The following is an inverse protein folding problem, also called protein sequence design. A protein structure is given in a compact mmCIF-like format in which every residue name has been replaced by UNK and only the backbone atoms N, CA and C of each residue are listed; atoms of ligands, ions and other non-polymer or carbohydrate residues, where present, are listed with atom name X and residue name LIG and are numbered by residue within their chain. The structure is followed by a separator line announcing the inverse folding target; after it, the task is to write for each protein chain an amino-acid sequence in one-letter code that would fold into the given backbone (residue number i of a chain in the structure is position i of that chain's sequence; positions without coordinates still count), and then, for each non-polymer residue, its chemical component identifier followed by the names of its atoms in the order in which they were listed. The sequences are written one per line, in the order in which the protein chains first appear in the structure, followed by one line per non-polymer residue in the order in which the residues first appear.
data_IF_722228755693
#
_entry.id   IF_722228755693
#
_cell.length_a   1.000
_cell.length_b   1.000
_cell.length_c   1.000
_cell.angle_alpha   90.00
_cell.angle_beta   90.00
_cell.angle_gamma   90.00
#
_symmetry.space_group_name_H-M   'P 1'
#
loop_
_entity.id
_entity.type
_entity.pdbx_description
1 polymer ?
#
# COMPACT_ATOMS: atom_id res chain seq x y z
N UNK A 1 -26.01 -29.37 -53.84
CA UNK A 1 -25.72 -28.53 -52.82
C UNK A 1 -25.77 -27.10 -52.89
N UNK A 2 -26.92 -26.86 -51.97
CA UNK A 2 -27.15 -25.37 -52.34
C UNK A 2 -26.34 -24.40 -51.48
N UNK A 3 -25.25 -24.09 -52.11
CA UNK A 3 -24.26 -23.15 -52.18
C UNK A 3 -24.60 -21.91 -51.37
N UNK A 4 -25.84 -21.50 -51.47
CA UNK A 4 -26.38 -20.06 -50.79
C UNK A 4 -26.63 -20.50 -49.80
N UNK A 5 -27.64 -21.81 -49.63
CA UNK A 5 -27.66 -22.47 -47.59
C UNK A 5 -26.47 -22.75 -47.15
N UNK A 6 -25.28 -23.09 -47.33
CA UNK A 6 -24.43 -23.62 -46.77
C UNK A 6 -23.71 -22.03 -46.24
N UNK A 7 -23.51 -20.88 -46.90
CA UNK A 7 -23.12 -19.57 -46.39
C UNK A 7 -23.98 -19.41 -45.64
N UNK A 8 -25.04 -18.54 -45.92
CA UNK A 8 -26.02 -18.39 -44.84
C UNK A 8 -25.86 -19.54 -43.34
N UNK A 9 -25.82 -20.84 -43.64
CA UNK A 9 -25.52 -21.15 -42.22
C UNK A 9 -24.52 -20.92 -41.74
N UNK A 10 -23.11 -21.07 -42.25
CA UNK A 10 -21.94 -20.75 -41.50
C UNK A 10 -22.06 -19.15 -40.88
N UNK A 11 -22.65 -18.18 -41.75
CA UNK A 11 -22.91 -16.87 -41.00
C UNK A 11 -23.38 -16.84 -39.70
N UNK A 12 -24.72 -17.76 -39.73
CA UNK A 12 -25.49 -17.98 -38.76
C UNK A 12 -24.42 -18.42 -37.45
N UNK A 13 -23.60 -19.10 -37.53
CA UNK A 13 -22.99 -20.44 -36.44
C UNK A 13 -22.20 -19.37 -36.30
N UNK A 14 -21.28 -18.48 -37.28
CA UNK A 14 -20.11 -17.40 -36.99
C UNK A 14 -20.55 -16.58 -35.92
N UNK A 15 -21.91 -16.25 -36.07
CA UNK A 15 -22.57 -14.87 -35.23
C UNK A 15 -22.73 -15.30 -33.82
N UNK A 16 -23.05 -16.90 -33.90
CA UNK A 16 -23.72 -17.75 -32.55
C UNK A 16 -22.63 -17.50 -31.81
N UNK A 17 -21.28 -18.15 -32.13
CA UNK A 17 -19.89 -17.92 -31.61
C UNK A 17 -19.55 -17.03 -31.37
N UNK A 18 -19.78 -15.90 -31.90
CA UNK A 18 -19.31 -14.40 -31.42
C UNK A 18 -20.36 -13.98 -30.11
N UNK A 19 -21.59 -14.06 -30.50
CA UNK A 19 -22.36 -14.04 -28.99
C UNK A 19 -22.04 -14.54 -27.87
N UNK A 20 -22.02 -15.71 -28.14
CA UNK A 20 -21.33 -17.09 -26.92
C UNK A 20 -19.99 -16.25 -26.36
N UNK A 21 -18.70 -16.05 -27.54
CA UNK A 21 -17.76 -15.39 -26.55
C UNK A 21 -17.73 -14.01 -26.17
N UNK A 22 -18.63 -12.93 -26.70
CA UNK A 22 -19.46 -12.08 -26.05
C UNK A 22 -19.77 -12.51 -24.36
N UNK A 23 -20.66 -12.91 -24.68
CA UNK A 23 -21.80 -13.72 -23.45
C UNK A 23 -20.55 -13.92 -22.11
N UNK A 24 -19.43 -14.48 -22.74
CA UNK A 24 -17.97 -15.14 -21.93
C UNK A 24 -17.39 -14.01 -21.46
N UNK A 25 -17.02 -13.23 -22.13
CA UNK A 25 -16.75 -12.00 -22.02
C UNK A 25 -16.66 -11.56 -20.45
N UNK A 26 -18.38 -10.78 -20.96
CA UNK A 26 -19.20 -9.62 -20.61
C UNK A 26 -19.39 -10.79 -18.86
N UNK A 27 -19.57 -12.02 -18.98
CA UNK A 27 -19.64 -12.65 -17.73
C UNK A 27 -18.31 -12.63 -16.70
N UNK A 28 -17.00 -12.68 -17.94
CA UNK A 28 -15.89 -13.34 -17.14
C UNK A 28 -14.96 -11.50 -16.40
N UNK A 29 -15.63 -10.57 -17.26
CA UNK A 29 -15.53 -9.11 -16.70
C UNK A 29 -16.62 -8.85 -15.51
N UNK A 30 -17.91 -9.14 -16.09
CA UNK A 30 -18.62 -8.82 -14.34
C UNK A 30 -18.29 -9.47 -13.07
N UNK A 31 -17.79 -11.14 -13.18
CA UNK A 31 -17.37 -11.64 -12.13
C UNK A 31 -16.20 -11.24 -11.85
N UNK A 32 -15.60 -10.60 -12.62
CA UNK A 32 -14.01 -9.93 -11.88
C UNK A 32 -14.39 -8.57 -11.45
N UNK A 33 -15.77 -8.15 -11.55
CA UNK A 33 -16.10 -7.19 -10.25
C UNK A 33 -16.37 -7.75 -8.97
N UNK A 34 -15.53 -7.74 -8.21
CA UNK A 34 -15.44 -8.25 -6.59
C UNK A 34 -16.99 -8.37 -6.03
N UNK A 35 -17.97 -9.47 -6.42
CA UNK A 35 -19.10 -9.20 -6.09
C UNK A 35 -18.84 -10.83 -4.94
N UNK A 36 -18.12 -9.46 -3.90
CA UNK A 36 -18.37 -10.63 -2.75
C UNK A 36 -19.88 -10.62 -1.88
N UNK A 37 -20.23 -11.90 -2.81
CA UNK A 37 -21.16 -12.89 -2.66
C UNK A 37 -20.87 -14.02 -1.68
N UNK A 38 -20.77 -14.30 -0.40
CA UNK A 38 -20.86 -15.55 0.43
C UNK A 38 -19.99 -16.74 -0.95
N UNK A 39 -19.28 -16.82 -1.04
CA UNK A 39 -18.89 -18.00 -1.70
C UNK A 39 -18.79 -18.97 -0.47
N UNK A 40 -18.97 -20.36 -0.58
CA UNK A 40 -18.73 -21.62 0.11
C UNK A 40 -17.28 -22.05 0.37
N UNK A 41 -16.62 -20.83 -0.34
CA UNK A 41 -14.96 -21.57 0.05
C UNK A 41 -14.72 -20.24 0.71
N UNK A 42 -15.23 -19.67 1.81
CA UNK A 42 -14.63 -18.82 2.78
C UNK A 42 -13.82 -19.75 3.92
N UNK A 43 -12.52 -18.63 3.88
CA UNK A 43 -11.43 -19.39 5.09
C UNK A 43 -12.19 -19.40 6.93
N UNK A 44 -12.74 -20.25 7.39
CA UNK A 44 -12.80 -20.31 8.81
C UNK A 44 -11.58 -20.03 9.80
N UNK A 45 -11.11 -19.01 9.31
CA UNK A 45 -10.00 -18.80 10.27
C UNK A 45 -10.30 -19.24 11.90
N UNK A 46 -11.04 -19.24 12.47
CA UNK A 46 -11.03 -19.87 13.45
C UNK A 46 -10.94 -21.00 13.72
N UNK A 47 -11.62 -22.06 12.44
CA UNK A 47 -11.43 -23.76 12.58
C UNK A 47 -9.63 -23.98 12.06
N UNK A 48 -9.10 -22.90 11.61
CA UNK A 48 -8.03 -23.17 10.82
C UNK A 48 -7.20 -22.62 11.93
N UNK A 49 -7.29 -22.51 13.10
CA UNK A 49 -6.78 -21.67 14.93
C UNK A 49 -5.65 -20.73 14.36
N UNK A 50 -6.56 -19.90 13.47
CA UNK A 50 -5.20 -18.82 12.86
C UNK A 50 -6.50 -17.35 13.33
N UNK A 51 -5.83 -16.47 14.67
CA UNK A 51 -5.78 -15.17 14.58
C UNK A 51 -5.94 -13.64 14.09
N UNK A 52 -7.62 -13.80 14.52
CA UNK A 52 -7.64 -12.39 13.28
C UNK A 52 -8.67 -11.36 14.21
N UNK A 53 -8.32 -10.52 14.18
CA UNK A 53 -9.46 -9.18 15.20
C UNK A 53 -10.99 -9.47 13.85
N UNK A 54 -12.00 -9.24 14.60
CA UNK A 54 -13.15 -8.30 13.73
C UNK A 54 -12.97 -7.39 13.07
N UNK A 55 -12.31 -6.34 13.70
CA UNK A 55 -12.07 -4.92 13.23
C UNK A 55 -11.34 -5.18 11.98
N UNK A 56 -10.37 -5.75 11.75
CA UNK A 56 -9.31 -6.18 10.48
C UNK A 56 -9.83 -6.77 9.77
N UNK A 57 -10.77 -7.56 9.96
CA UNK A 57 -11.48 -8.24 8.91
C UNK A 57 -12.46 -7.48 7.93
N UNK A 58 -13.70 -7.08 9.11
CA UNK A 58 -14.78 -6.11 8.45
C UNK A 58 -14.34 -4.69 8.13
N UNK A 59 -13.32 -4.34 8.09
CA UNK A 59 -12.56 -3.11 7.69
C UNK A 59 -13.34 -2.85 6.26
N UNK A 60 -14.17 -1.88 6.14
CA UNK A 60 -15.28 -1.08 4.94
C UNK A 60 -14.08 -0.67 3.90
N UNK A 61 -13.84 -0.94 2.89
CA UNK A 61 -12.98 -0.57 2.19
C UNK A 61 -14.21 -0.28 0.50
N UNK A 62 -15.86 -0.31 0.82
CA UNK A 62 -16.61 -0.12 -0.31
C UNK A 62 -15.99 0.90 -0.91
N UNK A 63 -16.41 1.27 -2.47
CA UNK A 63 -16.09 2.27 -3.24
C UNK A 63 -14.35 2.70 -3.07
N UNK A 64 -13.97 2.36 -2.85
CA UNK A 64 -12.48 2.38 -2.64
C UNK A 64 -11.78 1.74 -4.04
N UNK A 65 -11.52 2.97 -4.92
CA UNK A 65 -10.50 2.44 -5.95
C UNK A 65 -8.89 3.14 -6.08
N UNK A 66 -8.55 2.37 -6.62
CA UNK A 66 -7.27 2.87 -6.48
C UNK A 66 -6.15 2.16 -8.12
N UNK A 67 -5.27 3.15 -8.58
CA UNK A 67 -4.86 2.45 -9.47
C UNK A 67 -2.83 2.59 -9.62
N UNK A 68 -1.94 2.13 -10.46
CA UNK A 68 -0.80 2.20 -10.16
C UNK A 68 -0.39 3.86 -10.08
N UNK A 69 0.57 4.02 -9.30
CA UNK A 69 1.14 5.54 -9.72
C UNK A 69 2.50 5.93 -9.72
N UNK A 70 3.35 6.56 -10.78
CA UNK A 70 4.58 7.05 -10.63
C UNK A 70 4.90 8.20 -9.80
N UNK A 71 6.02 8.06 -9.20
CA UNK A 71 6.71 9.17 -8.72
C UNK A 71 7.81 9.47 -8.29
N UNK A 72 8.84 10.75 -8.31
CA UNK A 72 9.80 11.11 -8.52
C UNK A 72 10.67 11.47 -7.18
N UNK A 73 11.29 10.99 -6.66
CA UNK A 73 12.05 11.89 -5.34
C UNK A 73 12.72 13.28 -5.74
N UNK A 74 12.45 14.34 -4.38
CA UNK A 74 12.55 15.73 -4.88
C UNK A 74 14.52 15.96 -4.25
N UNK A 75 14.48 16.93 -4.93
CA UNK A 75 15.82 17.57 -4.58
C UNK A 75 15.51 18.39 -3.80
N UNK A 76 16.34 18.24 -3.04
CA UNK A 76 16.27 19.42 -1.59
C UNK A 76 17.51 20.32 -1.84
N UNK A 77 18.36 20.38 -2.40
CA UNK A 77 19.49 21.36 -2.64
C UNK A 77 19.35 22.29 -2.53
N UNK A 78 18.59 22.77 -3.62
CA UNK A 78 17.89 24.46 -3.57
C UNK A 78 17.50 24.83 -2.37
N UNK A 79 16.60 24.02 -1.48
CA UNK A 79 15.57 24.03 -0.88
C UNK A 79 16.32 24.77 1.00
N UNK A 80 17.24 23.89 1.03
CA UNK A 80 18.53 23.77 2.08
C UNK A 80 19.35 24.82 2.58
N UNK A 81 19.59 25.61 0.97
CA UNK A 81 20.56 26.70 0.67
C UNK A 81 19.94 27.57 1.76
N UNK A 82 21.48 28.35 2.30
CA UNK A 82 21.18 29.49 3.12
C UNK A 82 20.19 29.25 4.42
N UNK A 83 19.82 28.28 4.82
CA UNK A 83 19.28 27.69 5.98
C UNK A 83 20.19 27.01 6.73
N UNK A 84 20.71 27.45 7.67
CA UNK A 84 21.84 27.20 8.29
C UNK A 84 21.80 25.47 9.55
N UNK A 85 20.07 25.37 9.89
CA UNK A 85 19.92 24.41 10.52
C UNK A 85 19.42 23.19 9.42
N UNK A 86 19.85 23.04 8.09
CA UNK A 86 18.87 22.07 6.78
C UNK A 86 20.05 21.46 6.11
N UNK A 87 20.54 20.55 5.85
CA UNK A 87 21.51 19.92 5.04
C UNK A 87 21.02 18.99 4.21
N UNK A 88 21.68 19.18 3.01
CA UNK A 88 21.08 18.14 1.83
C UNK A 88 21.75 17.08 1.60
N UNK A 89 21.31 15.93 1.67
CA UNK A 89 22.10 14.83 1.80
C UNK A 89 22.03 13.67 0.53
N UNK A 90 22.55 12.92 0.18
CA UNK A 90 22.27 11.65 -0.67
C UNK A 90 22.03 12.57 -2.07
N UNK A 91 22.56 12.76 -2.76
CA UNK A 91 22.57 13.51 -3.85
C UNK A 91 21.18 14.83 -3.52
N UNK A 92 20.79 15.32 -2.93
CA UNK A 92 19.88 16.16 -3.16
C UNK A 92 18.48 15.33 -1.66
N UNK A 93 18.51 14.05 -2.37
CA UNK A 93 17.23 13.08 -1.92
C UNK A 93 16.87 12.88 -0.63
N UNK A 94 17.92 13.70 0.51
CA UNK A 94 17.05 13.14 1.78
C UNK A 94 17.90 14.95 2.60
N UNK A 95 16.78 15.34 3.23
CA UNK A 95 16.82 17.19 3.87
C UNK A 95 17.06 16.25 5.30
N UNK A 96 18.22 16.85 5.97
CA UNK A 96 18.56 16.57 7.44
C UNK A 96 18.31 18.14 8.24
N UNK A 97 17.83 17.72 9.11
CA UNK A 97 17.45 19.03 10.27
C UNK A 97 18.11 18.69 11.84
N UNK A 98 18.62 19.75 12.18
CA UNK A 98 18.61 19.74 13.61
C UNK A 98 17.68 20.35 14.17
N UNK A 99 17.11 20.18 15.30
CA UNK A 99 15.71 20.20 16.43
C UNK A 99 16.72 21.25 17.51
N UNK A 100 16.96 22.65 17.73
CA UNK A 100 17.12 23.17 18.59
C UNK A 100 16.21 23.13 19.77
N UNK A 101 14.47 22.95 19.59
CA UNK A 101 13.82 23.43 20.81
C UNK A 101 13.62 21.92 21.41
N UNK A 102 12.90 22.37 22.41
CA UNK A 102 12.20 20.77 22.81
C UNK A 102 11.41 20.40 22.46
N UNK A 103 11.19 19.51 21.88
CA UNK A 103 10.31 18.59 21.41
C UNK A 103 9.71 17.47 22.32
N UNK A 104 9.15 17.20 23.18
CA UNK A 104 9.23 15.93 23.68
C UNK A 104 8.21 14.65 22.62
N UNK A 105 8.47 13.28 22.96
CA UNK A 105 8.05 12.25 22.17
C UNK A 105 7.24 11.33 23.57
N UNK A 106 7.40 11.87 24.56
CA UNK A 106 6.87 10.97 25.76
C UNK A 106 5.39 10.66 26.11
N UNK A 107 4.49 11.40 25.40
CA UNK A 107 2.91 11.45 25.26
C UNK A 107 2.71 10.47 24.49
N UNK A 108 1.56 9.53 24.75
CA UNK A 108 1.04 9.00 23.52
C UNK A 108 0.68 9.12 22.16
N UNK A 109 0.36 10.06 21.95
CA UNK A 109 -0.31 11.45 21.22
C UNK A 109 0.71 11.57 20.32
N UNK A 110 1.85 11.97 20.68
CA UNK A 110 3.05 12.81 20.20
C UNK A 110 2.54 13.94 19.59
N UNK A 111 1.90 14.98 20.65
CA UNK A 111 1.50 16.38 20.31
C UNK A 111 2.51 17.06 19.96
N UNK A 112 3.47 17.03 20.44
CA UNK A 112 4.47 18.33 20.40
C UNK A 112 5.41 18.10 19.18
N UNK A 113 5.61 16.59 18.81
CA UNK A 113 6.14 15.93 17.87
C UNK A 113 5.37 16.18 16.20
N UNK A 114 3.99 16.34 16.46
CA UNK A 114 2.98 16.43 15.56
C UNK A 114 3.25 18.24 15.02
N UNK A 115 2.83 19.22 16.41
CA UNK A 115 3.10 20.62 16.21
C UNK A 115 4.36 20.73 15.12
N UNK A 116 5.09 20.56 15.95
CA UNK A 116 6.87 20.65 15.22
C UNK A 116 6.51 20.21 13.82
N UNK A 117 6.12 19.06 13.56
CA UNK A 117 6.43 18.23 12.09
C UNK A 117 5.21 19.65 10.95
N UNK A 118 4.25 20.18 11.92
CA UNK A 118 3.00 21.19 10.93
C UNK A 118 3.80 22.16 11.04
N UNK A 119 4.75 22.67 11.74
CA UNK A 119 5.65 23.98 11.59
C UNK A 119 6.61 24.17 10.95
N UNK A 120 7.49 23.08 11.29
CA UNK A 120 9.07 23.06 10.59
C UNK A 120 9.26 22.38 9.70
N UNK A 121 8.57 21.36 9.49
CA UNK A 121 9.00 19.81 8.29
C UNK A 121 8.30 20.55 7.16
N UNK A 122 9.04 20.31 6.04
CA UNK A 122 8.59 21.21 4.46
C UNK A 122 7.35 19.49 4.18
N UNK A 123 6.33 20.88 3.88
CA UNK A 123 4.78 19.66 3.95
C UNK A 123 4.69 18.95 4.86
N UNK A 124 4.75 19.27 6.51
CA UNK A 124 4.74 18.18 7.13
C UNK A 124 3.23 17.55 7.39
N UNK A 125 2.01 18.21 6.77
CA UNK A 125 0.40 17.93 6.28
C UNK A 125 0.48 16.22 5.95
N UNK A 126 1.49 16.07 4.90
CA UNK A 126 1.85 14.95 3.76
C UNK A 126 2.04 13.43 4.38
N UNK A 127 2.33 13.67 6.03
CA UNK A 127 2.79 12.98 6.75
C UNK A 127 1.55 11.91 7.52
N UNK A 128 1.82 10.74 7.75
CA UNK A 128 0.94 9.84 8.52
C UNK A 128 2.09 9.17 9.40
N UNK A 129 2.42 8.76 10.79
CA UNK A 129 2.41 7.93 11.53
C UNK A 129 2.55 6.52 10.81
N UNK A 130 3.69 6.21 11.18
CA UNK A 130 4.56 4.66 10.51
C UNK A 130 4.59 4.07 11.59
N UNK A 131 5.65 4.09 12.74
CA UNK A 131 6.61 3.43 13.33
C UNK A 131 6.92 3.72 14.27
N UNK A 132 7.17 3.65 15.99
CA UNK A 132 7.88 4.48 17.11
C UNK A 132 8.60 3.25 17.65
N UNK A 133 9.64 3.41 18.12
CA UNK A 133 10.94 2.84 19.06
C UNK A 133 11.16 3.47 19.90
N UNK A 134 12.19 2.91 20.64
CA UNK A 134 12.79 3.78 21.54
C UNK A 134 13.59 4.88 21.07
N UNK A 135 14.46 4.79 20.32
CA UNK A 135 15.38 5.80 19.92
C UNK A 135 14.77 6.75 18.32
N UNK A 136 13.61 6.07 17.66
CA UNK A 136 12.68 6.98 16.49
C UNK A 136 11.78 6.79 16.62
N UNK A 137 11.24 7.86 15.91
CA UNK A 137 9.68 8.11 15.41
C UNK A 137 9.68 8.45 13.93
N UNK A 138 8.92 7.38 13.35
CA UNK A 138 9.01 7.57 11.59
C UNK A 138 7.47 7.87 11.20
N UNK A 139 7.51 8.73 10.06
CA UNK A 139 6.40 8.81 9.95
C UNK A 139 6.64 8.47 8.01
N UNK A 140 5.23 8.05 7.55
CA UNK A 140 5.42 7.40 6.37
C UNK A 140 4.83 8.74 5.60
N UNK A 141 4.90 9.07 4.01
CA UNK A 141 4.50 10.24 3.18
C UNK A 141 2.90 9.53 2.83
N UNK A 142 1.95 10.15 2.82
CA UNK A 142 1.12 9.83 2.02
C UNK A 142 0.08 10.25 0.96
N UNK A 143 -0.45 9.70 -0.18
CA UNK A 143 -0.95 10.11 -1.43
C UNK A 143 -2.21 10.15 -1.06
N UNK A 144 -2.77 10.42 -1.01
CA UNK A 144 -4.72 10.88 -1.35
C UNK A 144 -5.34 10.08 -0.14
N UNK A 145 -4.52 10.64 1.51
CA UNK A 145 -4.62 9.56 2.59
C UNK A 145 -3.95 8.12 2.49
N UNK A 146 -3.61 7.43 1.64
CA UNK A 146 -2.95 6.23 1.69
C UNK A 146 -1.10 6.41 1.53
N UNK A 147 -1.14 5.78 2.81
CA UNK A 147 1.00 5.84 2.63
C UNK A 147 1.50 4.75 1.66
N UNK A 148 2.83 5.53 1.80
CA UNK A 148 3.56 4.84 0.46
C UNK A 148 4.88 4.13 1.49
N UNK A 149 4.32 2.74 1.42
CA UNK A 149 4.26 1.70 2.39
C UNK A 149 6.19 1.42 2.38
N UNK A 150 6.76 1.20 3.72
CA UNK A 150 8.17 1.04 3.88
C UNK A 150 9.19 1.44 2.40
N UNK A 151 9.32 2.79 2.61
CA UNK A 151 9.78 3.48 0.92
C UNK A 151 10.70 4.73 2.21
N UNK A 152 11.78 4.08 1.87
CA UNK A 152 13.23 4.80 2.36
C UNK A 152 12.82 6.87 1.72
N UNK A 153 12.45 6.91 0.35
CA UNK A 153 12.37 8.10 -0.07
C UNK A 153 11.20 8.35 -0.07
N UNK A 154 10.49 8.11 0.91
CA UNK A 154 8.92 8.26 1.13
C UNK A 154 8.63 8.43 2.59
N UNK A 155 9.48 9.23 3.66
CA UNK A 155 9.54 9.01 5.18
C UNK A 155 10.10 10.31 5.64
N UNK A 156 10.12 10.64 6.79
CA UNK A 156 10.38 11.47 7.80
C UNK A 156 10.72 10.78 8.98
N UNK A 157 12.12 10.60 9.37
CA UNK A 157 12.29 9.94 10.17
C UNK A 157 12.67 11.28 11.52
N UNK A 158 12.39 10.73 12.93
CA UNK A 158 13.09 11.58 14.56
C UNK A 158 14.14 10.32 14.94
N UNK A 159 15.37 11.32 14.81
CA UNK A 159 15.87 10.28 16.09
C UNK A 159 15.57 11.29 17.54
N UNK A 160 15.42 10.30 18.44
CA UNK A 160 15.27 10.04 19.81
C UNK A 160 16.13 10.07 20.85
N UNK A 161 16.70 11.07 22.16
CA UNK A 161 17.15 10.61 22.51
C UNK A 161 16.96 11.51 23.91
N UNK A 162 16.94 10.74 24.91
CA UNK A 162 15.80 10.71 26.73
C UNK A 162 14.60 11.09 25.97
N UNK A 163 14.12 10.72 25.29
CA UNK A 163 12.30 11.37 25.00
C UNK A 163 11.99 12.23 24.34
N UNK A 164 13.40 13.04 24.06
CA UNK A 164 13.45 14.16 23.04
C UNK A 164 13.53 13.72 21.78
N UNK A 165 12.98 14.42 20.56
CA UNK A 165 13.30 14.94 19.68
C UNK A 165 14.54 15.54 19.21
N UNK A 166 15.85 15.02 18.67
CA UNK A 166 17.17 15.91 18.56
C UNK A 166 17.58 16.25 16.83
N UNK A 167 17.19 15.47 16.08
CA UNK A 167 17.13 15.57 14.77
C UNK A 167 16.57 14.90 13.50
N UNK A 168 16.05 15.26 12.57
CA UNK A 168 15.21 14.61 11.84
C UNK A 168 15.76 14.20 10.42
N UNK A 169 15.46 13.25 9.62
CA UNK A 169 15.61 12.98 7.95
C UNK A 169 14.54 12.79 7.34
N UNK A 170 14.32 13.94 6.09
CA UNK A 170 13.10 13.89 5.66
C UNK A 170 13.34 13.35 4.22
N UNK A 171 12.77 12.31 3.62
CA UNK A 171 12.76 12.22 1.82
C UNK A 171 11.51 12.40 1.24
N UNK A 172 11.01 12.59 0.26
CA UNK A 172 9.74 13.05 -0.27
C UNK A 172 10.34 12.36 -1.83
N UNK A 173 9.01 12.08 -2.19
CA UNK A 173 8.01 11.42 -3.40
C UNK A 173 7.39 12.35 -3.90
N UNK A 174 7.87 12.96 -5.16
CA UNK A 174 7.01 14.43 -6.01
C UNK A 174 6.59 14.10 -6.95
N UNK A 175 5.42 14.84 -7.91
CA UNK A 175 5.53 14.54 -9.02
C UNK A 175 4.26 13.35 -8.90
N UNK A 176 3.32 12.79 -7.43
CA UNK A 176 2.82 11.54 -8.00
C UNK A 176 1.50 12.22 -8.76
N UNK A 177 1.22 10.88 -9.99
CA UNK A 177 0.35 10.78 -10.92
C UNK A 177 0.51 9.52 -11.06
N UNK A 178 -1.09 9.25 -11.83
CA UNK A 178 -1.35 7.66 -12.11
C UNK A 178 -0.08 7.26 -13.50
N UNK A 179 0.31 6.40 -13.37
CA UNK A 179 1.16 5.50 -14.03
C UNK A 179 0.57 5.89 -15.71
N UNK A 180 1.83 6.19 -15.99
CA UNK A 180 1.54 6.09 -18.04
C UNK A 180 1.34 4.70 -18.75
N UNK A 181 -0.14 4.29 -18.91
CA UNK A 181 0.05 2.82 -19.14
C UNK A 181 -1.36 2.80 -19.79
N UNK A 182 -1.61 2.40 -21.08
CA UNK A 182 -2.62 2.25 -21.73
C UNK A 182 -3.46 1.13 -21.26
N UNK A 183 -3.24 0.82 -20.34
CA UNK A 183 -4.32 -0.31 -19.43
C UNK A 183 -4.22 0.47 -17.41
N UNK A 184 -4.14 1.23 -16.75
CA UNK A 184 -4.31 1.69 -15.76
C UNK A 184 -5.71 2.44 -15.53
N UNK A 185 -6.73 1.95 -14.88
CA UNK A 185 -7.74 2.25 -15.04
C UNK A 185 -8.13 2.27 -13.37
N UNK A 186 -8.23 2.91 -12.71
CA UNK A 186 -9.14 3.11 -11.24
C UNK A 186 -9.99 1.94 -10.86
N UNK A 187 -9.20 1.06 -10.12
CA UNK A 187 -9.53 -0.55 -9.48
C UNK A 187 -10.28 -0.78 -8.62
N UNK A 188 -11.60 -1.13 -7.96
CA UNK A 188 -11.65 -1.52 -6.24
C UNK A 188 -10.73 -2.34 -6.06
N UNK A 189 -10.55 -1.89 -5.22
CA UNK A 189 -9.68 -2.43 -4.13
C UNK A 189 -9.99 -3.58 -3.39
N UNK A 190 -9.44 -5.17 -3.55
CA UNK A 190 -10.06 -5.85 -2.50
C UNK A 190 -10.13 -6.01 -1.04
N UNK A 191 -11.18 -6.64 -0.46
CA UNK A 191 -11.27 -6.54 1.00
C UNK A 191 -9.92 -6.82 1.82
N UNK A 192 -10.05 -6.90 2.83
CA UNK A 192 -8.44 -7.05 3.92
C UNK A 192 -8.84 -8.54 3.95
N UNK A 193 -10.33 -9.22 4.27
CA UNK A 193 -10.41 -10.81 4.29
C UNK A 193 -9.74 -11.40 3.04
N UNK A 194 -9.88 -11.18 2.10
CA UNK A 194 -9.43 -11.56 0.94
C UNK A 194 -7.87 -11.56 0.46
N UNK A 195 -7.81 -10.32 0.87
CA UNK A 195 -6.13 -10.11 1.16
C UNK A 195 -5.25 -11.31 1.76
N UNK A 196 -6.32 -11.32 3.84
CA UNK A 196 -5.59 -12.10 4.56
C UNK A 196 -5.92 -13.65 3.81
N UNK A 197 -7.10 -14.33 3.20
CA UNK A 197 -6.99 -15.74 2.34
C UNK A 197 -6.04 -15.79 1.21
N UNK A 198 -5.68 -14.67 0.72
CA UNK A 198 -4.79 -14.67 -0.36
C UNK A 198 -3.27 -15.08 0.19
N UNK A 199 -2.99 -14.88 1.67
CA UNK A 199 -1.77 -15.21 2.43
C UNK A 199 -1.92 -16.81 2.84
N UNK A 200 -3.04 -17.21 3.42
CA UNK A 200 -3.18 -18.22 3.73
C UNK A 200 -3.56 -19.41 2.73
N UNK A 201 -3.92 -19.04 1.44
CA UNK A 201 -3.91 -19.63 0.10
C UNK A 201 -2.49 -20.38 -0.09
N UNK A 202 -1.98 -19.07 -0.53
CA UNK A 202 -0.35 -18.93 -0.35
C UNK A 202 0.70 -19.86 0.33
N UNK A 203 -0.07 -20.18 1.49
CA UNK A 203 0.76 -20.68 2.51
C UNK A 203 1.50 -20.28 3.64
N UNK A 204 1.69 -18.93 3.50
CA UNK A 204 2.26 -17.91 3.97
C UNK A 204 1.45 -17.79 5.45
N UNK A 205 0.00 -18.13 5.90
CA UNK A 205 -0.22 -18.45 7.12
C UNK A 205 -0.58 -19.54 7.05
N UNK A 206 -0.53 -20.04 8.60
CA UNK A 206 -0.31 -21.31 8.98
C UNK A 206 -1.05 -21.42 10.30
N UNK A 207 -1.58 -22.76 10.79
CA UNK A 207 -2.49 -22.83 12.18
C UNK A 207 -1.75 -22.84 13.50
N UNK A 208 -2.32 -21.40 14.35
CA UNK A 208 -1.71 -20.82 15.09
C UNK A 208 -1.12 -19.81 15.09
N UNK A 209 -1.17 -19.06 13.93
CA UNK A 209 -0.48 -17.65 13.40
C UNK A 209 -1.62 -16.62 14.09
N UNK A 210 -1.16 -15.22 14.26
CA UNK A 210 -1.51 -14.28 14.47
C UNK A 210 -1.75 -13.21 12.97
N UNK A 211 -2.82 -12.68 12.85
CA UNK A 211 -2.35 -11.08 11.80
C UNK A 211 -3.21 -10.42 12.77
N UNK A 212 -1.87 -9.44 13.26
CA UNK A 212 -1.79 -8.72 13.90
C UNK A 212 -2.10 -7.30 13.43
N UNK A 213 -2.23 -6.86 12.05
CA UNK A 213 -2.55 -5.63 11.52
C UNK A 213 -3.03 -5.64 10.13
N UNK A 214 -3.61 -5.21 9.20
CA UNK A 214 -3.95 -4.94 8.11
C UNK A 214 -4.31 -3.64 7.42
N UNK A 215 -3.51 -2.96 6.49
CA UNK A 215 -3.26 -1.34 6.17
C UNK A 215 -3.39 -1.54 4.97
N UNK A 216 -4.09 -0.34 4.25
CA UNK A 216 -4.17 -0.16 2.53
C UNK A 216 -3.49 0.79 2.44
N UNK A 217 -2.17 1.00 1.42
CA UNK A 217 -1.39 1.70 1.08
C UNK A 217 -0.74 1.58 -0.76
N UNK A 218 0.20 2.03 -0.69
CA UNK A 218 0.94 2.28 -1.67
C UNK A 218 2.50 1.43 -1.69
N UNK A 219 2.72 0.19 -2.10
CA UNK A 219 4.26 -0.09 -2.09
C UNK A 219 4.95 -0.24 -3.51
N UNK A 220 6.41 0.07 -3.45
CA UNK A 220 7.09 -0.51 -4.33
C UNK A 220 8.14 -1.21 -4.19
N UNK A 221 8.33 -2.23 -5.05
CA UNK A 221 9.45 -3.75 -4.91
C UNK A 221 10.64 -2.61 -5.26
N UNK A 222 10.75 -1.83 -6.07
CA UNK A 222 12.31 -1.26 -6.32
C UNK A 222 11.98 0.43 -5.93
N UNK A 223 12.65 0.57 -4.50
CA UNK A 223 12.58 1.20 -3.41
C UNK A 223 13.71 2.61 -3.56
N UNK A 224 14.79 2.06 -4.57
CA UNK A 224 16.18 2.50 -4.03
C UNK A 224 16.37 3.97 -4.91
N UNK A 225 15.44 3.99 -6.14
CA UNK A 225 15.10 4.48 -7.67
C UNK A 225 14.51 5.85 -7.15
N UNK A 226 15.47 7.02 -7.95
CA UNK A 226 14.76 8.33 -7.49
C UNK A 226 13.49 8.36 -8.53
N UNK A 227 13.21 7.66 -9.30
CA UNK A 227 11.37 7.09 -10.13
C UNK A 227 11.45 5.91 -9.70
N UNK A 228 9.69 5.92 -9.10
CA UNK A 228 9.22 4.57 -8.59
C UNK A 228 8.08 4.74 -8.94
N UNK A 229 7.55 3.30 -9.54
CA UNK A 229 6.16 2.73 -9.49
C UNK A 229 6.30 2.03 -8.47
N UNK A 230 4.72 2.27 -7.94
CA UNK A 230 4.11 2.14 -6.68
C UNK A 230 2.80 1.78 -7.38
N UNK A 231 1.99 0.25 -6.76
CA UNK A 231 1.07 -0.35 -6.59
C UNK A 231 0.35 -0.30 -5.22
N UNK A 232 -0.90 -0.16 -5.34
CA UNK A 232 -1.83 -0.41 -4.31
C UNK A 232 -1.55 -1.91 -3.83
N UNK A 233 -1.41 -1.90 -2.17
CA UNK A 233 -1.14 -3.14 -1.65
C UNK A 233 -1.82 -3.06 -0.48
N UNK A 234 -2.14 -4.24 0.47
CA UNK A 234 -2.36 -4.23 1.53
C UNK A 234 -1.29 -4.97 2.19
N UNK A 235 -0.91 -3.48 3.41
CA UNK A 235 0.26 -4.31 4.41
C UNK A 235 -0.07 -5.10 5.43
N UNK A 236 0.38 -6.51 5.64
CA UNK A 236 -0.20 -7.34 6.16
C UNK A 236 0.84 -8.06 7.41
N UNK A 237 0.96 -7.71 8.48
CA UNK A 237 1.56 -7.66 9.37
C UNK A 237 1.00 -9.37 10.52
N UNK A 238 2.31 -10.21 10.56
CA UNK A 238 1.61 -11.63 10.86
C UNK A 238 3.12 -11.82 12.05
N UNK A 239 2.17 -12.55 12.84
CA UNK A 239 3.01 -13.00 14.58
C UNK A 239 3.16 -14.58 13.92
N UNK A 240 4.15 -15.39 13.78
CA UNK A 240 4.28 -16.50 13.42
C UNK A 240 3.95 -17.41 14.84
N UNK A 241 3.52 -18.56 14.88
CA UNK A 241 3.88 -19.61 16.27
C UNK A 241 4.92 -19.78 16.35
N UNK A 242 5.07 -19.34 18.09
CA UNK A 242 6.24 -19.63 18.18
C UNK A 242 7.50 -18.71 17.80
N UNK A 243 7.53 -17.91 17.17
CA UNK A 243 8.32 -16.47 17.14
C UNK A 243 7.95 -15.14 17.80
N UNK A 244 9.04 -14.35 18.12
CA UNK A 244 8.40 -13.67 18.43
C UNK A 244 8.68 -12.51 17.88
N UNK A 245 9.47 -12.28 16.57
CA UNK A 245 9.21 -11.18 15.61
C UNK A 245 7.89 -10.78 14.73
N UNK A 246 7.54 -9.78 14.04
CA UNK A 246 6.72 -9.47 13.68
C UNK A 246 6.97 -9.32 11.82
N UNK A 247 6.30 -10.35 11.13
CA UNK A 247 6.58 -10.27 9.92
C UNK A 247 5.89 -9.82 8.81
N UNK A 248 6.20 -8.97 7.99
CA UNK A 248 4.95 -7.73 7.12
C UNK A 248 5.07 -8.63 5.70
N UNK A 249 3.86 -8.67 4.85
CA UNK A 249 3.74 -9.01 3.85
C UNK A 249 2.97 -8.22 3.09
N UNK A 250 2.57 -8.10 1.66
CA UNK A 250 2.37 -7.09 1.02
C UNK A 250 1.86 -7.96 -0.01
N UNK A 251 0.72 -7.71 -0.21
CA UNK A 251 -0.80 -8.21 -0.84
C UNK A 251 -1.26 -7.04 -1.79
N UNK A 252 -1.23 -7.90 -3.03
CA UNK A 252 -1.71 -6.76 -4.10
C UNK A 252 -3.07 -6.78 -4.13
N UNK A 253 -3.68 -5.16 -4.03
CA UNK A 253 -4.88 -4.79 -3.65
C UNK A 253 -5.53 -4.54 -4.61
N UNK A 254 -5.52 -4.54 -6.32
CA UNK A 254 -6.08 -4.47 -7.09
C UNK A 254 -6.27 -5.47 -8.36
N UNK A 255 -5.96 -6.72 -8.00
CA UNK A 255 -5.71 -7.83 -8.66
C UNK A 255 -7.17 -8.58 -8.57
N UNK A 256 -7.60 -8.87 -9.11
CA UNK A 256 -8.36 -10.34 -8.87
C UNK A 256 -7.53 -11.57 -8.35
N UNK A 257 -6.63 -11.53 -8.74
CA UNK A 257 -5.20 -12.73 -8.28
C UNK A 257 -4.50 -12.49 -7.66
N UNK A 258 -4.31 -11.87 -6.53
CA UNK A 258 -3.69 -11.04 -5.85
C UNK A 258 -2.00 -11.80 -5.81
N UNK A 259 -0.94 -11.13 -6.00
CA UNK A 259 0.37 -11.47 -5.33
C UNK A 259 0.70 -11.44 -4.27
N UNK A 260 1.31 -12.00 -3.50
CA UNK A 260 2.08 -11.50 -2.32
C UNK A 260 3.70 -11.29 -2.52
N UNK A 261 4.08 -10.32 -1.92
CA UNK A 261 5.33 -10.08 -1.41
C UNK A 261 5.76 -10.09 -0.37
N UNK A 262 6.72 -10.58 -0.09
CA UNK A 262 7.13 -11.50 0.88
C UNK A 262 8.60 -10.68 1.61
N UNK A 263 8.82 -9.73 2.60
CA UNK A 263 9.56 -8.74 2.54
C UNK A 263 10.66 -8.92 3.65
#
# INVERSE_FOLDING_TARGET
MNWKRTKTLFIFVFILVNILLVLIYVNKVTKSQINESESDNEVKFQQEEIKISKDILNKDVSGTKMQMITAKSKDFESYAKGKSSLEAEDSGNTLTGEIDSTVNVSDSNLSDLKDYIMSNVYNGKMYQLGDVTSDTVTYEQAYEGYPLMNNNKARLRFNINDGKATSYEQSVMNNIEPAKSDNNPKKQVITPRKAVETLYFNRYLKSGDEVMDARLGYYSVVRETNVQLLLANWEIKVKHKGKEDVKTYYVEATSSNPKVIDN
#
